data_IF_296582782083
#
_entry.id   IF_296582782083
#
_cell.length_a   1.000
_cell.length_b   1.000
_cell.length_c   1.000
_cell.angle_alpha   90.00
_cell.angle_beta   90.00
_cell.angle_gamma   90.00
#
_symmetry.space_group_name_H-M   'P 1'
#
loop_
_entity.id
_entity.type
_entity.pdbx_description
1 polymer ?
#
# COMPACT_ATOMS: atom_id res chain seq x y z
N UNK A 1 -45.95 -2.20 19.14
CA UNK A 1 -44.84 -1.69 20.56
C UNK A 1 -44.43 -0.02 20.01
N UNK A 2 -44.56 0.75 20.50
CA UNK A 2 -43.76 2.00 20.04
C UNK A 2 -42.19 1.87 20.31
N UNK A 3 -41.78 1.85 18.92
CA UNK A 3 -40.12 2.14 19.14
C UNK A 3 -39.52 2.89 20.08
N UNK A 4 -39.86 3.61 20.79
CA UNK A 4 -39.33 4.96 21.76
C UNK A 4 -38.90 3.88 23.13
N UNK A 5 -40.38 2.96 23.64
CA UNK A 5 -40.03 2.68 24.76
C UNK A 5 -39.04 1.69 24.89
N UNK A 6 -39.13 0.78 23.56
CA UNK A 6 -37.90 -0.34 23.81
C UNK A 6 -36.42 0.04 23.49
N UNK A 7 -35.71 1.59 22.94
CA UNK A 7 -34.79 2.78 22.65
C UNK A 7 -34.58 2.63 24.29
N UNK A 8 -34.97 3.02 25.47
CA UNK A 8 -35.38 3.78 26.98
C UNK A 8 -35.07 2.32 27.46
N UNK A 9 -35.36 1.26 27.45
CA UNK A 9 -34.93 -0.09 28.36
C UNK A 9 -33.45 -0.54 27.59
N UNK A 10 -33.36 -0.51 26.48
CA UNK A 10 -32.06 -0.71 26.17
C UNK A 10 -31.15 0.09 26.46
N UNK A 11 -31.38 1.43 26.90
CA UNK A 11 -30.63 2.30 27.26
C UNK A 11 -30.15 2.33 29.02
N UNK A 12 -31.02 1.69 29.26
CA UNK A 12 -31.15 1.37 31.02
C UNK A 12 -30.28 0.23 31.07
N UNK A 13 -30.26 -1.06 30.15
CA UNK A 13 -29.47 -2.43 30.19
C UNK A 13 -28.39 -1.88 29.95
N UNK A 14 -27.77 -0.80 28.99
CA UNK A 14 -26.69 -0.63 28.79
C UNK A 14 -25.74 0.16 30.05
N UNK A 15 -26.65 1.20 30.26
CA UNK A 15 -26.11 2.09 31.66
C UNK A 15 -25.60 0.96 32.99
N UNK A 16 -26.58 -0.05 32.79
CA UNK A 16 -26.20 -1.21 33.90
C UNK A 16 -25.06 -1.65 33.79
N UNK A 17 -24.43 -1.85 32.38
CA UNK A 17 -23.37 -3.19 31.92
C UNK A 17 -22.00 -2.75 31.64
N UNK A 18 -22.40 -1.05 31.20
CA UNK A 18 -20.83 -0.67 30.73
C UNK A 18 -20.64 0.27 31.39
N UNK A 19 -21.32 0.90 32.43
CA UNK A 19 -21.00 1.70 33.62
C UNK A 19 -20.37 3.53 32.64
N UNK A 20 -20.99 3.80 31.48
CA UNK A 20 -20.19 4.59 30.46
C UNK A 20 -21.33 5.84 30.63
N UNK A 21 -20.36 7.26 30.64
CA UNK A 21 -21.38 8.41 30.75
C UNK A 21 -21.48 9.12 29.19
N UNK A 22 -20.51 8.43 28.12
CA UNK A 22 -20.83 8.61 27.03
C UNK A 22 -21.97 7.57 25.99
N UNK A 23 -23.24 7.64 25.98
CA UNK A 23 -24.13 7.29 25.64
C UNK A 23 -24.16 7.25 24.16
N UNK A 24 -24.62 6.45 23.10
CA UNK A 24 -25.16 6.49 21.68
C UNK A 24 -26.38 7.66 21.92
N UNK A 25 -26.86 8.17 21.19
CA UNK A 25 -28.05 9.18 20.92
C UNK A 25 -29.13 8.05 20.74
N UNK A 26 -30.22 8.61 20.79
CA UNK A 26 -31.78 7.80 20.87
C UNK A 26 -32.21 7.45 19.31
N UNK A 27 -31.84 8.75 17.96
CA UNK A 27 -31.55 7.89 16.91
C UNK A 27 -30.33 7.21 16.16
N UNK A 28 -28.92 7.34 17.50
CA UNK A 28 -28.33 6.27 16.63
C UNK A 28 -28.88 4.98 17.13
N UNK A 29 -29.38 4.61 18.20
CA UNK A 29 -29.88 3.13 18.49
C UNK A 29 -30.83 2.84 17.30
N UNK A 30 -32.03 3.78 17.14
CA UNK A 30 -32.87 3.82 16.20
C UNK A 30 -32.76 3.25 14.56
N UNK A 31 -31.12 4.26 14.50
CA UNK A 31 -31.03 3.62 12.96
C UNK A 31 -30.06 2.39 13.24
N UNK A 32 -29.47 2.13 14.38
CA UNK A 32 -28.65 0.55 14.33
C UNK A 32 -29.90 -0.64 14.44
N UNK A 33 -31.25 -0.36 15.11
CA UNK A 33 -31.86 -0.85 15.13
C UNK A 33 -32.70 -1.54 14.03
N UNK A 34 -33.07 -0.51 12.70
CA UNK A 34 -33.32 -0.20 11.89
C UNK A 34 -32.31 -1.19 10.54
N UNK A 35 -31.23 -0.72 11.04
CA UNK A 35 -30.13 -1.36 10.26
C UNK A 35 -30.48 -3.13 10.55
N UNK A 36 -29.95 -3.40 11.77
CA UNK A 36 -30.08 -4.78 11.92
C UNK A 36 -31.63 -5.60 11.55
N UNK A 37 -32.71 -4.51 11.85
CA UNK A 37 -33.61 -5.10 10.85
C UNK A 37 -33.59 -5.72 9.54
N UNK A 38 -32.76 -5.05 8.58
CA UNK A 38 -32.59 -4.93 7.73
C UNK A 38 -31.77 -5.61 6.67
N UNK A 39 -30.42 -5.69 7.15
CA UNK A 39 -29.39 -6.25 6.93
C UNK A 39 -29.37 -7.71 7.67
N UNK A 40 -29.54 -7.51 8.88
CA UNK A 40 -29.23 -8.51 9.94
C UNK A 40 -27.77 -8.48 10.66
N UNK A 41 -26.99 -7.30 10.43
CA UNK A 41 -25.55 -7.06 11.01
C UNK A 41 -25.69 -5.64 11.25
N UNK A 42 -24.84 -5.33 12.35
CA UNK A 42 -24.78 -3.66 12.98
C UNK A 42 -23.37 -3.15 12.76
N UNK A 43 -22.61 -4.10 11.96
CA UNK A 43 -21.28 -3.67 11.36
C UNK A 43 -21.59 -2.65 10.11
N UNK A 44 -20.29 -1.49 9.77
CA UNK A 44 -20.45 -0.33 9.15
C UNK A 44 -20.21 -1.04 7.57
N UNK A 45 -21.37 -0.33 6.78
CA UNK A 45 -21.49 -0.56 5.51
C UNK A 45 -20.06 -0.15 4.88
N UNK A 46 -18.94 -1.16 4.43
CA UNK A 46 -18.08 -0.89 4.40
C UNK A 46 -17.58 -0.74 2.79
N UNK A 47 -18.55 -1.21 2.06
CA UNK A 47 -18.77 -1.07 0.70
C UNK A 47 -18.90 0.37 0.22
N UNK A 48 -20.30 0.49 0.36
CA UNK A 48 -20.36 2.48 -0.06
C UNK A 48 -19.52 3.43 0.72
N UNK A 49 -18.10 3.17 1.71
CA UNK A 49 -16.82 3.64 1.84
C UNK A 49 -16.48 2.85 0.37
N UNK A 50 -15.64 2.12 -0.13
CA UNK A 50 -14.96 1.10 -0.79
C UNK A 50 -15.14 1.67 -2.39
N UNK A 51 -16.51 2.38 -2.80
CA UNK A 51 -16.98 2.64 -4.54
C UNK A 51 -16.48 4.13 -4.45
N UNK A 52 -16.38 4.94 -3.03
CA UNK A 52 -16.55 6.30 -3.49
C UNK A 52 -15.27 7.02 -4.42
N UNK A 53 -14.23 5.84 -4.34
CA UNK A 53 -13.16 6.17 -4.85
C UNK A 53 -12.81 5.61 -5.98
N UNK A 54 -13.08 6.25 -7.55
CA UNK A 54 -12.80 5.69 -8.67
C UNK A 54 -11.01 5.46 -8.93
N UNK A 55 -10.49 4.57 -8.62
CA UNK A 55 -9.03 4.34 -8.77
C UNK A 55 -8.88 5.06 -9.99
N UNK A 56 -7.85 6.01 -10.10
CA UNK A 56 -7.18 6.37 -11.22
C UNK A 56 -5.96 5.54 -11.72
N UNK A 57 -6.14 4.28 -10.86
CA UNK A 57 -5.05 2.93 -11.35
C UNK A 57 -6.04 2.10 -12.04
N UNK A 58 -5.95 2.38 -13.29
CA UNK A 58 -6.25 1.37 -14.21
C UNK A 58 -6.00 0.22 -14.76
N UNK A 59 -6.19 -0.80 -14.93
CA UNK A 59 -5.21 -1.92 -15.05
C UNK A 59 -4.07 -1.68 -16.45
N UNK A 60 -5.01 -0.69 -17.50
CA UNK A 60 -3.79 -0.57 -18.34
C UNK A 60 -2.92 0.46 -18.32
N UNK A 61 -2.88 1.53 -17.17
CA UNK A 61 -2.30 2.54 -16.70
C UNK A 61 -1.43 1.67 -15.76
N UNK A 62 -1.42 0.47 -15.28
CA UNK A 62 -0.26 -0.64 -14.32
C UNK A 62 0.53 -1.18 -15.84
N UNK A 63 -0.35 -1.56 -16.76
CA UNK A 63 0.94 -2.33 -17.85
C UNK A 63 1.32 -1.34 -18.64
N UNK A 64 0.99 0.21 -18.98
CA UNK A 64 2.25 0.98 -19.23
C UNK A 64 3.32 1.07 -18.28
N UNK A 65 2.96 1.10 -16.71
CA UNK A 65 3.86 1.59 -15.89
C UNK A 65 4.78 0.71 -15.77
N UNK A 66 4.40 -0.62 -15.85
CA UNK A 66 5.30 -1.71 -15.95
C UNK A 66 6.64 -1.72 -16.89
N UNK A 67 5.95 -2.03 -18.36
CA UNK A 67 6.76 -1.94 -19.46
C UNK A 67 7.81 -0.62 -19.65
N UNK A 68 6.90 0.40 -19.09
CA UNK A 68 8.12 1.62 -18.95
C UNK A 68 9.36 1.35 -18.11
N UNK A 69 9.20 1.07 -17.09
CA UNK A 69 10.38 0.52 -15.66
C UNK A 69 11.14 -0.58 -16.23
N UNK A 70 9.99 -1.50 -17.26
CA UNK A 70 10.95 -2.58 -18.04
C UNK A 70 11.79 -2.16 -18.71
N UNK A 71 11.48 -1.35 -19.70
CA UNK A 71 12.75 -0.62 -20.39
C UNK A 71 14.05 0.00 -19.14
N UNK A 72 13.37 1.45 -18.59
CA UNK A 72 14.04 2.34 -18.07
C UNK A 72 14.57 1.81 -16.72
N UNK A 73 15.11 1.05 -16.22
CA UNK A 73 15.08 1.13 -14.82
C UNK A 73 15.38 2.21 -13.62
N UNK A 74 16.34 2.78 -14.59
CA UNK A 74 17.03 3.80 -13.71
C UNK A 74 15.85 4.97 -13.41
N UNK A 75 15.11 5.14 -14.45
CA UNK A 75 14.65 6.61 -14.60
C UNK A 75 13.90 6.67 -13.28
N UNK A 76 13.84 8.15 -12.46
CA UNK A 76 13.21 8.52 -11.30
C UNK A 76 11.30 8.89 -11.85
N UNK A 77 10.87 8.47 -10.56
CA UNK A 77 9.73 8.42 -10.62
C UNK A 77 9.24 9.72 -11.16
N UNK A 78 9.42 10.89 -10.89
CA UNK A 78 9.45 12.02 -11.19
C UNK A 78 9.39 12.48 -12.56
N UNK A 79 10.76 11.91 -13.18
CA UNK A 79 10.75 11.89 -14.69
C UNK A 79 9.84 10.96 -15.52
N UNK A 80 9.59 9.81 -14.81
CA UNK A 80 8.90 8.97 -15.61
C UNK A 80 7.49 9.59 -15.59
N UNK A 81 6.83 9.98 -14.90
CA UNK A 81 5.47 10.99 -14.25
C UNK A 81 5.34 12.11 -15.18
N UNK A 82 6.05 12.93 -15.78
CA UNK A 82 6.55 14.04 -16.73
C UNK A 82 6.07 12.91 -18.10
N UNK A 83 6.89 12.35 -18.09
CA UNK A 83 6.91 11.58 -19.87
C UNK A 83 6.06 11.13 -19.87
N UNK A 84 5.09 10.18 -19.14
CA UNK A 84 3.97 9.14 -18.91
C UNK A 84 2.57 10.16 -19.13
N UNK A 85 3.02 11.22 -18.74
CA UNK A 85 1.64 12.42 -18.63
C UNK A 85 1.14 12.24 -17.36
N UNK A 86 1.48 11.22 -16.57
CA UNK A 86 1.15 10.65 -15.48
C UNK A 86 0.86 11.70 -14.03
N UNK A 87 0.42 12.00 -13.24
CA UNK A 87 0.21 12.41 -11.82
C UNK A 87 1.08 11.88 -10.98
N UNK A 88 2.24 12.64 -10.77
CA UNK A 88 3.31 11.50 -9.66
C UNK A 88 2.65 11.09 -8.59
N UNK A 89 1.81 11.51 -7.98
CA UNK A 89 0.97 10.81 -6.70
C UNK A 89 0.38 9.46 -7.08
N UNK A 90 0.02 9.89 -8.48
CA UNK A 90 -0.67 8.35 -8.89
C UNK A 90 -0.25 7.48 -9.79
N UNK A 91 1.38 7.73 -10.12
CA UNK A 91 2.27 7.07 -10.48
C UNK A 91 2.77 5.98 -8.94
N UNK A 92 3.19 6.64 -8.01
CA UNK A 92 3.32 6.34 -6.94
C UNK A 92 2.54 4.98 -5.99
N UNK A 93 1.12 5.31 -5.91
CA UNK A 93 0.21 4.67 -5.80
C UNK A 93 0.52 3.03 -6.79
N UNK A 94 0.41 3.28 -8.05
CA UNK A 94 0.29 2.12 -9.07
C UNK A 94 2.15 1.57 -8.66
N UNK A 95 2.78 2.61 -8.44
CA UNK A 95 4.44 1.74 -8.14
C UNK A 95 4.30 0.46 -6.61
N UNK A 96 3.40 1.46 -5.79
CA UNK A 96 3.24 0.52 -4.67
C UNK A 96 2.43 -1.07 -5.00
N UNK A 97 1.08 -0.67 -5.49
CA UNK A 97 0.45 -1.83 -6.12
C UNK A 97 0.98 -2.73 -7.47
N UNK A 98 2.29 -2.21 -8.10
CA UNK A 98 3.23 -3.43 -8.72
C UNK A 98 4.51 -3.73 -7.56
N UNK A 99 4.35 -3.49 -6.24
CA UNK A 99 5.77 -3.77 -5.48
C UNK A 99 6.89 -3.00 -5.86
N UNK A 100 6.79 -2.22 -7.04
CA UNK A 100 7.98 -1.46 -7.66
C UNK A 100 8.78 -0.69 -6.78
N UNK A 101 9.86 -0.58 -6.20
CA UNK A 101 10.87 -0.18 -5.55
C UNK A 101 11.20 1.69 -6.38
N UNK A 102 11.36 2.70 -5.68
CA UNK A 102 12.20 3.94 -6.75
C UNK A 102 13.56 3.26 -7.13
N UNK A 103 13.94 4.06 -7.86
CA UNK A 103 15.32 4.05 -8.20
C UNK A 103 16.36 4.37 -7.49
N UNK A 104 17.27 3.70 -6.47
CA UNK A 104 18.18 4.65 -5.86
C UNK A 104 19.64 4.58 -6.62
N UNK A 105 19.60 6.23 -7.04
CA UNK A 105 21.00 6.32 -7.42
C UNK A 105 21.92 6.01 -6.48
N UNK A 106 22.70 5.52 -7.58
CA UNK A 106 24.39 5.13 -7.14
C UNK A 106 25.06 6.30 -7.79
N UNK A 107 26.45 7.06 -7.15
CA UNK A 107 27.06 7.64 -7.48
C UNK A 107 28.40 6.73 -7.60
N UNK A 108 29.02 5.93 -8.76
CA UNK A 108 29.79 5.11 -9.30
C UNK A 108 31.09 6.28 -9.91
N UNK A 109 32.34 5.48 -9.59
CA UNK A 109 33.76 5.89 -10.03
C UNK A 109 33.74 5.06 -11.43
N UNK A 110 33.58 6.22 -12.69
CA UNK A 110 34.05 5.58 -14.28
C UNK A 110 34.91 4.59 -14.02
N UNK A 111 35.16 3.25 -14.38
CA UNK A 111 35.91 2.32 -14.65
C UNK A 111 36.09 2.54 -15.86
N UNK A 112 37.53 2.83 -15.96
CA UNK A 112 38.36 2.64 -17.36
C UNK A 112 38.73 0.93 -17.60
N UNK A 113 39.03 0.59 -18.94
CA UNK A 113 39.55 -0.72 -19.50
C UNK A 113 40.20 -1.21 -18.87
N UNK A 114 41.49 -0.94 -18.52
CA UNK A 114 42.44 -1.26 -17.88
C UNK A 114 42.16 -1.80 -16.69
N UNK A 115 41.51 -0.66 -15.72
CA UNK A 115 40.84 -0.93 -14.24
C UNK A 115 39.88 -2.25 -14.53
N UNK A 116 39.10 -2.44 -15.28
CA UNK A 116 38.36 -3.74 -15.55
C UNK A 116 39.26 -4.77 -15.40
N UNK A 117 39.92 -5.16 -15.96
CA UNK A 117 40.91 -6.40 -16.42
C UNK A 117 41.74 -6.69 -15.28
N UNK A 118 42.46 -5.53 -14.41
CA UNK A 118 43.00 -5.65 -12.86
C UNK A 118 42.12 -6.33 -11.96
N UNK A 119 40.67 -5.56 -12.08
CA UNK A 119 40.02 -6.22 -10.66
C UNK A 119 39.51 -7.18 -11.19
N UNK A 120 39.19 -7.52 -12.49
CA UNK A 120 38.73 -9.12 -13.11
C UNK A 120 40.00 -10.14 -12.67
N UNK A 121 41.30 -9.64 -12.72
CA UNK A 121 42.50 -10.86 -12.68
C UNK A 121 42.42 -10.67 -11.12
N UNK A 122 43.02 -10.15 -10.24
CA UNK A 122 43.13 -9.75 -8.69
C UNK A 122 41.73 -11.03 -8.04
N UNK A 123 40.36 -10.51 -8.87
CA UNK A 123 39.29 -11.21 -8.73
C UNK A 123 39.27 -12.87 -8.32
N UNK A 124 40.00 -13.59 -9.20
CA UNK A 124 40.38 -14.29 -9.72
C UNK A 124 41.42 -14.93 -8.97
N UNK A 125 42.38 -13.92 -8.80
CA UNK A 125 43.66 -14.65 -7.80
C UNK A 125 43.32 -14.23 -6.04
N UNK A 126 42.43 -13.92 -5.70
CA UNK A 126 41.65 -14.04 -4.38
C UNK A 126 41.00 -15.15 -3.94
N UNK A 127 40.36 -15.45 -5.24
CA UNK A 127 39.19 -16.76 -4.96
C UNK A 127 39.85 -17.80 -5.41
N UNK A 128 41.04 -18.25 -6.08
CA UNK A 128 42.12 -19.38 -5.82
C UNK A 128 42.33 -19.35 -4.95
N UNK A 129 43.13 -18.32 -4.43
CA UNK A 129 44.32 -18.41 -2.75
C UNK A 129 43.17 -18.54 -1.78
N UNK A 130 42.14 -17.86 -1.58
CA UNK A 130 40.57 -18.31 -0.71
C UNK A 130 40.04 -19.49 -0.53
N UNK A 131 40.47 -20.70 -1.56
CA UNK A 131 40.16 -21.45 -2.13
C UNK A 131 41.18 -22.84 -1.67
N UNK A 132 42.17 -21.98 -1.77
CA UNK A 132 43.53 -23.20 -1.02
C UNK A 132 43.67 -22.84 0.28
N UNK A 133 43.03 -21.64 0.92
CA UNK A 133 43.37 -21.87 2.70
C UNK A 133 42.52 -22.20 3.15
N UNK A 134 41.24 -22.48 2.43
CA UNK A 134 39.86 -23.02 2.95
C UNK A 134 40.02 -24.57 3.30
N UNK A 135 40.78 -25.59 2.17
CA UNK A 135 41.36 -26.51 1.69
C UNK A 135 42.26 -27.01 2.88
N UNK A 136 42.70 -26.57 3.41
CA UNK A 136 43.93 -26.67 4.74
C UNK A 136 43.11 -26.86 5.85
#
# INVERSE_FOLDING_TARGET
ARCDENVKAVQRAWQEKFHNKNWPNIRTMARLYAKFKHTGLVEDDKKAMATATATVVTDEAKQVVDEFFAADPTRSVRRAAEMLGIKYTSLQRIMKELELSPYKIQVTQPLNEDHTQRRSSLHSLCFKNFKQVKSM
#
